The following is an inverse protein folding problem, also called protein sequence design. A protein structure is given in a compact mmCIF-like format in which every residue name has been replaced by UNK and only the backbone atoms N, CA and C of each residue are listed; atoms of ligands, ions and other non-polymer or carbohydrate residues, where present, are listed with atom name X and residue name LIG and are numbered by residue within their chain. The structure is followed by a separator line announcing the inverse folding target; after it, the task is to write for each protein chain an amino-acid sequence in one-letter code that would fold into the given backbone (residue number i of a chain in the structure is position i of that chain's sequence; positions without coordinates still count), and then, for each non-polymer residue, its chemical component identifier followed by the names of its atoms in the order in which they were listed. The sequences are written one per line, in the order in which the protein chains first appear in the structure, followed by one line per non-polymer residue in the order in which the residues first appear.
data_IF_124716104487
#
_entry.id   IF_124716104487
#
_cell.length_a   1.000
_cell.length_b   1.000
_cell.length_c   1.000
_cell.angle_alpha   90.00
_cell.angle_beta   90.00
_cell.angle_gamma   90.00
#
_symmetry.space_group_name_H-M   'P 1'
#
loop_
_entity.id
_entity.type
_entity.pdbx_description
1 polymer ?
#
# COMPACT_ATOMS: atom_id res chain seq x y z
N UNK A 1 2.94 -12.41 5.36
CA UNK A 1 2.59 -12.85 4.09
C UNK A 1 4.29 -12.72 3.23
N UNK A 2 4.45 -13.82 2.21
CA UNK A 2 5.96 -14.02 1.97
C UNK A 2 5.93 -13.54 0.47
N UNK A 3 6.92 -12.49 0.44
CA UNK A 3 7.12 -12.21 -0.99
C UNK A 3 7.59 -13.33 -1.95
N UNK A 4 7.10 -13.37 -3.33
CA UNK A 4 7.35 -14.76 -4.00
C UNK A 4 8.51 -14.85 -4.11
N UNK A 5 9.26 -13.60 -4.07
CA UNK A 5 11.43 -13.67 -4.21
C UNK A 5 11.68 -12.77 -3.40
N UNK A 6 12.73 -13.21 -3.31
CA UNK A 6 13.87 -12.72 -2.56
C UNK A 6 13.96 -10.97 -2.79
N UNK A 7 13.61 -9.85 -2.09
CA UNK A 7 13.75 -8.60 -1.77
C UNK A 7 15.24 -8.22 -1.85
N UNK A 8 15.32 -7.18 -2.80
CA UNK A 8 16.88 -6.61 -2.87
C UNK A 8 16.93 -5.32 -2.04
N UNK A 9 17.93 -5.40 -1.54
CA UNK A 9 18.11 -3.68 -0.75
C UNK A 9 18.78 -3.15 -1.36
N UNK A 10 18.70 -2.10 -1.03
CA UNK A 10 19.71 -0.89 -1.71
C UNK A 10 19.17 0.71 -0.74
N UNK A 11 19.41 1.56 -1.20
CA UNK A 11 19.44 2.76 -0.84
C UNK A 11 18.63 4.11 -1.88
N UNK A 12 17.95 4.59 -1.49
CA UNK A 12 16.95 5.96 -2.15
C UNK A 12 17.53 6.89 -2.37
N UNK A 13 17.84 6.88 -3.76
CA UNK A 13 18.80 8.42 -3.71
C UNK A 13 17.51 9.19 -4.09
N UNK A 14 16.41 9.38 -5.12
CA UNK A 14 15.11 10.10 -4.60
C UNK A 14 14.00 9.65 -5.69
N UNK A 15 12.83 10.21 -4.91
CA UNK A 15 11.57 9.79 -5.25
C UNK A 15 10.82 10.72 -6.74
N UNK A 16 10.27 10.42 -7.95
CA UNK A 16 9.71 11.69 -9.14
C UNK A 16 8.92 11.05 -9.90
N UNK A 17 8.28 12.15 -10.36
CA UNK A 17 6.66 12.07 -11.15
C UNK A 17 5.78 10.79 -10.14
N UNK A 18 5.61 10.52 -9.07
CA UNK A 18 4.79 9.81 -8.37
C UNK A 18 5.34 8.33 -8.37
N UNK A 19 5.42 8.10 -9.81
CA UNK A 19 6.15 6.81 -9.70
C UNK A 19 7.53 6.41 -10.21
N UNK A 20 8.30 6.93 -10.05
CA UNK A 20 9.89 6.40 -10.20
C UNK A 20 10.18 6.38 -9.15
N UNK A 21 11.73 5.79 -8.33
CA UNK A 21 12.57 5.90 -7.96
C UNK A 21 13.74 5.06 -7.89
N UNK A 22 14.66 6.11 -8.29
CA UNK A 22 15.69 5.75 -8.19
C UNK A 22 16.45 5.46 -7.14
N UNK A 23 17.52 3.75 -7.06
CA UNK A 23 17.67 3.23 -5.99
C UNK A 23 19.37 2.93 -6.73
N UNK A 24 20.35 3.19 -5.50
CA UNK A 24 21.50 2.48 -5.73
C UNK A 24 21.31 1.13 -5.40
N UNK A 25 21.90 0.03 -5.82
CA UNK A 25 21.69 -1.66 -5.56
C UNK A 25 23.48 -1.56 -6.12
N UNK A 26 24.25 -1.76 -4.75
CA UNK A 26 25.95 -1.86 -4.92
C UNK A 26 26.54 -0.84 -5.57
N UNK A 27 26.88 -1.01 -6.86
CA UNK A 27 27.73 -0.05 -7.88
C UNK A 27 26.80 0.55 -9.28
N UNK A 28 25.22 0.11 -8.93
CA UNK A 28 24.05 0.62 -10.03
C UNK A 28 23.32 1.01 -9.19
N UNK A 29 23.00 2.37 -10.25
CA UNK A 29 21.71 2.76 -10.14
C UNK A 29 20.51 2.21 -10.37
N UNK A 30 19.80 2.10 -10.38
CA UNK A 30 18.05 1.19 -11.35
C UNK A 30 16.55 2.69 -10.92
N UNK A 31 16.25 1.96 -11.85
CA UNK A 31 15.10 3.16 -11.61
C UNK A 31 13.77 2.06 -11.53
N UNK A 32 13.13 2.13 -10.11
CA UNK A 32 12.39 1.10 -10.08
C UNK A 32 10.47 1.62 -9.71
N UNK A 33 9.74 1.33 -9.92
CA UNK A 33 8.46 1.56 -9.97
C UNK A 33 8.22 2.31 -7.91
N UNK A 34 7.24 2.88 -8.36
CA UNK A 34 6.67 3.27 -7.20
C UNK A 34 5.45 2.92 -6.74
N UNK A 35 4.24 2.30 -5.92
CA UNK A 35 3.55 2.09 -6.84
C UNK A 35 2.56 2.49 -5.58
N UNK A 36 2.92 3.43 -4.95
CA UNK A 36 2.38 4.45 -4.03
C UNK A 36 2.11 5.82 -4.41
N UNK A 37 1.08 6.49 -4.58
CA UNK A 37 1.04 7.34 -5.60
C UNK A 37 0.91 8.85 -4.33
N UNK A 38 0.69 8.78 -3.04
CA UNK A 38 0.63 9.29 -2.32
C UNK A 38 1.78 10.33 -1.97
N UNK A 39 1.96 11.12 -0.88
CA UNK A 39 2.72 12.13 -0.19
C UNK A 39 4.10 11.76 0.22
N UNK A 40 3.95 10.19 0.42
CA UNK A 40 4.81 9.27 1.15
C UNK A 40 5.67 10.18 2.17
N UNK A 41 5.09 10.82 3.07
CA UNK A 41 5.78 12.66 4.01
C UNK A 41 6.73 11.59 4.83
N UNK A 42 7.64 12.10 5.33
CA UNK A 42 8.18 11.03 6.34
C UNK A 42 9.56 10.19 5.85
N UNK A 43 9.01 9.76 4.46
CA UNK A 43 9.61 8.09 3.92
C UNK A 43 11.09 8.39 2.90
N UNK A 44 11.03 9.65 2.19
CA UNK A 44 11.66 9.98 1.17
C UNK A 44 13.13 10.91 1.16
N UNK A 45 13.50 10.61 2.67
CA UNK A 45 14.83 11.02 2.91
C UNK A 45 15.84 10.24 1.99
N UNK A 46 16.89 10.96 1.45
CA UNK A 46 17.93 10.15 0.23
C UNK A 46 18.85 9.58 1.37
N UNK A 47 19.73 8.51 0.98
CA UNK A 47 20.22 7.51 1.53
C UNK A 47 19.32 6.43 2.32
N UNK A 48 18.20 6.76 2.71
CA UNK A 48 17.00 5.70 2.98
C UNK A 48 16.89 3.96 3.07
N UNK A 49 17.32 3.05 3.31
CA UNK A 49 17.19 1.89 3.53
C UNK A 49 16.63 1.46 2.52
N UNK A 50 15.98 0.94 1.42
CA UNK A 50 15.11 0.50 0.82
C UNK A 50 15.05 -1.24 0.39
N UNK A 51 13.91 -1.51 0.18
CA UNK A 51 13.68 -3.15 -1.03
C UNK A 51 13.18 -2.93 -1.61
N UNK A 52 13.67 -3.63 -2.99
CA UNK A 52 12.88 -3.77 -4.01
C UNK A 52 12.86 -5.00 -4.45
N UNK A 53 11.27 -5.52 -5.23
CA UNK A 53 11.13 -6.34 -6.04
C UNK A 53 11.83 -6.18 -7.15
N UNK A 54 11.98 -7.67 -7.88
CA UNK A 54 12.25 -7.87 -9.58
C UNK A 54 11.24 -8.46 -10.36
N UNK A 55 10.70 -8.00 -10.97
CA UNK A 55 9.28 -9.01 -11.79
C UNK A 55 10.10 -9.64 -12.82
N UNK A 56 9.28 -10.93 -12.97
CA UNK A 56 9.94 -11.69 -13.62
C UNK A 56 9.23 -11.32 -15.60
N UNK A 57 7.91 -10.34 -15.54
CA UNK A 57 7.82 -10.55 -16.46
C UNK A 57 9.09 -9.72 -17.58
N UNK A 58 9.44 -10.16 -18.74
CA UNK A 58 10.42 -9.70 -19.59
C UNK A 58 10.12 -8.53 -20.01
N UNK A 59 8.69 -8.09 -20.46
CA UNK A 59 8.31 -7.17 -21.33
C UNK A 59 7.97 -5.38 -20.20
N UNK A 60 8.24 -5.62 -19.03
CA UNK A 60 7.94 -4.82 -17.94
C UNK A 60 8.85 -3.48 -18.34
N UNK A 61 8.47 -2.43 -18.57
CA UNK A 61 10.08 -1.35 -18.78
C UNK A 61 10.29 -0.83 -17.50
N UNK A 62 9.59 -0.93 -15.92
CA UNK A 62 10.38 -0.94 -15.20
C UNK A 62 10.69 -2.17 -14.49
N UNK A 63 11.95 -3.25 -14.58
CA UNK A 63 11.88 -3.85 -13.80
C UNK A 63 11.82 -4.56 -12.46
N UNK A 64 11.90 -3.60 -12.05
CA UNK A 64 11.77 -3.22 -10.13
C UNK A 64 10.66 -2.68 -10.15
N UNK A 65 10.07 -3.12 -8.40
CA UNK A 65 9.31 -2.43 -7.41
C UNK A 65 9.85 -1.94 -6.65
N UNK A 66 9.50 -0.76 -5.74
CA UNK A 66 9.52 -0.19 -4.43
C UNK A 66 8.85 -0.75 -3.77
N UNK A 67 8.93 -1.94 -2.69
CA UNK A 67 8.06 -2.19 -1.46
C UNK A 67 8.40 -1.93 -0.39
N UNK A 68 9.37 -1.56 -0.01
CA UNK A 68 10.01 -1.05 2.11
C UNK A 68 10.69 -0.05 1.89
N UNK A 69 10.36 0.92 2.47
CA UNK A 69 11.33 1.92 2.93
C UNK A 69 11.76 1.68 4.22
N UNK A 70 12.79 2.33 4.59
CA UNK A 70 13.41 2.08 6.66
C UNK A 70 13.66 3.16 6.76
N UNK A 71 13.11 3.85 7.96
CA UNK A 71 13.23 4.65 8.43
C UNK A 71 13.65 4.45 10.32
N UNK A 72 14.41 5.20 10.21
CA UNK A 72 14.68 4.81 11.84
C UNK A 72 14.99 3.76 12.37
N UNK A 73 14.93 2.52 11.60
CA UNK A 73 15.76 1.09 12.03
C UNK A 73 13.61 0.41 11.69
N UNK A 74 12.56 1.26 11.09
CA UNK A 74 11.42 0.90 11.56
C UNK A 74 11.16 0.55 9.85
N UNK A 75 11.03 -0.60 9.34
CA UNK A 75 10.29 -0.81 7.78
C UNK A 75 8.45 -1.01 7.53
N UNK A 76 8.72 0.56 6.54
CA UNK A 76 7.57 0.74 5.90
C UNK A 76 7.14 -0.21 4.92
N UNK A 77 5.97 -0.59 4.85
CA UNK A 77 5.40 -0.82 3.53
C UNK A 77 5.07 0.43 2.68
N UNK A 78 5.72 0.43 1.40
CA UNK A 78 4.69 1.58 0.76
C UNK A 78 4.17 1.00 -0.70
N UNK A 79 3.88 -0.58 -0.85
CA UNK A 79 3.63 -0.87 -2.32
C UNK A 79 1.84 -1.12 -1.74
N UNK A 80 0.98 -0.09 -2.31
CA UNK A 80 -0.27 0.22 -2.44
C UNK A 80 -1.04 -1.11 -2.64
N UNK A 81 -0.68 -1.83 -3.59
CA UNK A 81 -1.31 -2.88 -3.99
C UNK A 81 -1.32 -3.76 -3.38
N UNK A 82 -0.36 -3.98 -2.44
CA UNK A 82 -0.02 -5.09 -1.49
C UNK A 82 -0.95 -5.24 -0.10
N UNK A 83 -1.54 -3.87 0.19
CA UNK A 83 -2.26 -3.80 1.14
C UNK A 83 -3.39 -5.09 0.74
N UNK A 84 -4.40 -4.68 0.05
CA UNK A 84 -5.77 -5.96 -0.01
C UNK A 84 -5.39 -7.23 -0.54
N UNK A 85 -4.24 -7.49 -0.79
CA UNK A 85 -3.68 -8.74 -1.02
C UNK A 85 -3.39 -9.35 0.31
N UNK A 86 -2.88 -8.59 1.05
CA UNK A 86 -2.60 -9.09 2.97
C UNK A 86 -4.23 -9.31 3.59
N UNK A 87 -4.87 -7.94 3.18
CA UNK A 87 -6.07 -8.15 4.12
C UNK A 87 -7.08 -9.26 2.98
N UNK A 88 -6.90 -9.61 2.08
CA UNK A 88 -7.79 -10.85 1.62
C UNK A 88 -7.37 -12.04 2.35
N UNK A 89 -5.61 -11.97 2.30
CA UNK A 89 -5.42 -13.45 2.49
C UNK A 89 -5.68 -13.57 4.21
N UNK A 90 -5.58 -12.54 5.16
CA UNK A 90 -6.37 -12.40 6.45
C UNK A 90 -7.23 -12.76 6.80
N UNK A 91 -8.02 -12.13 5.52
CA UNK A 91 -10.00 -12.73 5.94
C UNK A 91 -9.80 -14.48 5.21
N UNK A 92 -9.13 -14.76 4.68
CA UNK A 92 -9.08 -16.15 4.15
C UNK A 92 -8.32 -17.21 5.32
N UNK A 93 -7.54 -17.05 5.56
CA UNK A 93 -6.77 -17.56 6.83
C UNK A 93 -7.49 -16.92 8.07
N UNK A 94 -9.06 -16.82 8.25
CA UNK A 94 -9.54 -16.72 9.39
C UNK A 94 -9.08 -15.82 10.66
N UNK A 95 -7.84 -15.11 10.30
CA UNK A 95 -6.83 -14.37 10.95
C UNK A 95 -7.50 -13.05 11.72
N UNK A 96 -8.84 -12.27 10.92
CA UNK A 96 -9.51 -11.22 11.37
C UNK A 96 -10.64 -11.77 11.90
N UNK A 97 -10.78 -12.21 13.25
CA UNK A 97 -11.79 -12.60 14.31
C UNK A 97 -13.16 -12.34 14.10
N UNK A 98 -12.68 -10.74 14.17
CA UNK A 98 -14.05 -9.61 14.09
C UNK A 98 -14.85 -9.72 12.80
N UNK A 99 -14.16 -10.43 11.35
CA UNK A 99 -14.69 -11.08 10.24
C UNK A 99 -14.72 -12.23 10.03
N UNK A 100 -15.06 -13.40 11.45
CA UNK A 100 -15.05 -14.82 10.41
C UNK A 100 -15.98 -15.50 10.45
N UNK A 101 -17.54 -14.72 10.82
CA UNK A 101 -18.70 -15.13 10.35
C UNK A 101 -19.43 -14.38 8.81
N UNK A 102 -18.15 -13.76 8.48
CA UNK A 102 -18.77 -13.37 6.96
C UNK A 102 -18.08 -14.49 5.95
N UNK A 103 -19.07 -15.11 4.64
CA UNK A 103 -18.51 -16.37 4.39
C UNK A 103 -18.56 -15.42 2.67
N UNK A 104 -19.16 -14.25 2.05
CA UNK A 104 -19.06 -13.26 0.85
C UNK A 104 -18.38 -12.48 1.16
N UNK A 105 -17.14 -12.68 0.31
CA UNK A 105 -16.01 -11.60 -0.19
C UNK A 105 -15.86 -11.53 -1.18
N UNK A 106 -16.25 -10.30 -1.60
CA UNK A 106 -16.09 -9.38 -2.98
C UNK A 106 -15.26 -8.37 -3.06
N UNK A 107 -14.39 -8.44 -4.08
CA UNK A 107 -13.35 -7.36 -3.83
C UNK A 107 -13.87 -6.26 -5.12
N UNK A 108 -13.29 -5.37 -5.14
CA UNK A 108 -13.70 -4.02 -5.84
C UNK A 108 -15.06 -3.97 -6.61
N UNK A 109 -16.01 -3.91 -5.21
CA UNK A 109 -17.30 -3.91 -5.22
C UNK A 109 -17.81 -2.45 -5.64
N UNK A 110 -18.35 -2.48 -6.29
CA UNK A 110 -19.65 -1.14 -6.68
C UNK A 110 -20.65 -0.84 -5.78
N UNK A 111 -20.49 0.04 -5.11
CA UNK A 111 -21.84 0.70 -4.18
C UNK A 111 -22.88 1.63 -4.71
N UNK A 112 -22.28 2.47 -5.62
CA UNK A 112 -22.93 3.50 -6.75
C UNK A 112 -21.98 3.62 -8.02
N UNK A 113 -22.65 4.59 -9.35
CA UNK A 113 -22.40 4.64 -9.81
C UNK A 113 -20.39 5.32 -10.26
N UNK A 114 -20.29 6.11 -9.00
CA UNK A 114 -19.35 6.93 -8.62
C UNK A 114 -18.49 6.21 -7.73
N UNK A 115 -18.63 5.41 -6.71
CA UNK A 115 -18.42 4.60 -5.22
C UNK A 115 -17.79 3.33 -5.37
N UNK A 116 -16.58 3.26 -5.17
CA UNK A 116 -16.29 1.47 -5.73
C UNK A 116 -15.43 1.32 -4.13
N UNK A 117 -15.93 0.12 -3.50
CA UNK A 117 -15.03 -0.17 -2.35
C UNK A 117 -13.92 -1.43 -2.39
N UNK A 118 -13.03 -1.20 -1.92
CA UNK A 118 -11.83 -2.74 -2.26
C UNK A 118 -12.47 -3.78 -1.35
N UNK A 119 -13.61 -4.06 -0.40
CA UNK A 119 -14.18 -5.37 -0.32
C UNK A 119 -15.90 -4.66 0.17
N UNK A 120 -16.33 -5.90 -0.49
CA UNK A 120 -17.63 -6.36 0.44
C UNK A 120 -17.82 -7.78 1.29
N UNK A 121 -17.95 -7.36 2.54
CA UNK A 121 -18.35 -9.01 3.17
C UNK A 121 -19.82 -8.80 3.39
N UNK A 122 -20.22 -9.86 3.42
CA UNK A 122 -21.70 -10.82 3.58
C UNK A 122 -22.09 -11.38 4.18
N UNK A 123 -22.49 -11.42 5.36
CA UNK A 123 -23.45 -12.47 5.86
C UNK A 123 -24.78 -12.24 5.57
N UNK A 124 -25.70 -13.65 6.91
CA UNK A 124 -27.47 -13.41 6.65
C UNK A 124 -28.05 -12.55 6.69
N UNK A 125 -27.01 -11.75 7.32
CA UNK A 125 -27.73 -10.23 8.26
C UNK A 125 -27.07 -8.99 8.25
N UNK A 126 -26.10 -9.06 7.57
CA UNK A 126 -24.88 -8.09 7.66
C UNK A 126 -24.32 -7.78 6.09
N UNK A 127 -24.25 -6.12 5.37
CA UNK A 127 -22.99 -6.45 4.56
C UNK A 127 -22.39 -5.02 5.55
N UNK A 128 -21.19 -5.40 4.81
CA UNK A 128 -19.95 -4.18 5.25
C UNK A 128 -19.44 -4.05 4.09
N UNK A 129 -19.29 -2.86 3.72
CA UNK A 129 -18.20 -2.20 2.81
C UNK A 129 -16.86 -1.61 3.82
N UNK A 130 -15.46 -2.22 2.81
CA UNK A 130 -14.40 -1.75 3.60
C UNK A 130 -13.76 -1.58 2.38
N UNK A 131 -12.62 -0.50 3.41
CA UNK A 131 -11.85 0.73 2.20
C UNK A 131 -11.11 0.27 3.20
N UNK A 132 -9.46 0.00 2.45
CA UNK A 132 -8.11 -0.37 2.94
C UNK A 132 -7.52 0.89 2.51
N UNK A 133 -6.54 1.16 3.70
CA UNK A 133 -5.56 2.21 4.04
C UNK A 133 -4.57 1.94 4.14
N UNK A 134 -3.32 2.68 3.69
CA UNK A 134 -1.90 2.31 3.87
C UNK A 134 -1.09 3.12 4.32
N UNK A 135 -1.40 3.00 5.73
CA UNK A 135 -0.99 3.96 6.85
C UNK A 135 0.54 3.84 7.09
N UNK A 136 0.97 4.78 6.80
CA UNK A 136 2.92 5.04 6.68
C UNK A 136 3.25 6.44 7.01
N UNK A 137 2.69 6.83 8.07
CA UNK A 137 3.08 8.03 8.62
C UNK A 137 2.71 8.13 10.29
N UNK A 138 3.74 8.29 10.73
CA UNK A 138 3.45 8.30 12.39
C UNK A 138 4.77 8.96 12.92
N UNK A 139 3.86 10.36 13.02
CA UNK A 139 4.41 11.72 13.63
C UNK A 139 4.15 11.62 15.33
N UNK A 140 3.14 11.03 15.74
CA UNK A 140 2.85 10.62 17.29
C UNK A 140 3.06 9.25 17.73
N UNK A 141 3.20 9.06 18.75
CA UNK A 141 3.54 7.70 19.10
C UNK A 141 2.38 7.64 19.41
N UNK A 142 2.25 5.96 18.65
CA UNK A 142 0.75 5.55 18.68
C UNK A 142 -0.24 6.09 18.08
N UNK A 143 0.02 6.67 17.30
CA UNK A 143 -0.81 6.99 16.34
C UNK A 143 -0.60 7.00 14.64
N UNK A 144 -0.94 6.14 14.09
CA UNK A 144 -0.45 6.05 12.50
C UNK A 144 -1.83 6.75 11.86
N UNK A 145 -1.33 7.74 10.99
CA UNK A 145 -1.91 8.54 10.12
C UNK A 145 -1.44 8.03 8.65
N UNK A 146 -3.08 8.23 7.73
CA UNK A 146 -2.92 8.07 6.56
C UNK A 146 -2.36 9.49 5.08
N UNK A 147 -0.74 9.62 5.15
CA UNK A 147 -0.82 10.82 4.51
C UNK A 147 -1.87 10.86 2.82
N UNK A 148 -2.60 11.33 2.41
CA UNK A 148 -3.08 11.27 1.28
C UNK A 148 -2.81 12.40 0.65
N UNK A 149 -3.12 12.59 -0.43
CA UNK A 149 -3.14 13.59 -1.50
C UNK A 149 -4.93 14.13 -1.37
N UNK A 150 -4.55 15.74 -1.60
CA UNK A 150 -5.61 16.36 -1.54
C UNK A 150 -6.44 16.19 -2.94
N UNK A 151 -7.20 15.37 -3.05
CA UNK A 151 -7.90 15.17 -4.48
C UNK A 151 -9.11 15.70 -4.13
N UNK A 152 -9.72 16.33 -5.23
CA UNK A 152 -10.91 17.10 -5.37
C UNK A 152 -12.36 15.74 -4.91
N UNK A 153 -12.39 14.85 -5.27
CA UNK A 153 -13.43 13.65 -5.22
C UNK A 153 -13.41 13.79 -3.95
N UNK A 154 -12.43 13.34 -3.03
CA UNK A 154 -12.48 13.01 -1.55
C UNK A 154 -12.98 14.31 -0.40
N UNK A 155 -12.62 15.53 -1.27
CA UNK A 155 -13.83 16.81 -0.60
C UNK A 155 -15.32 16.55 0.02
N UNK A 156 -15.95 16.12 -1.49
CA UNK A 156 -17.14 15.66 -1.53
C UNK A 156 -17.99 14.92 -1.29
N UNK A 157 -17.04 13.64 -1.17
CA UNK A 157 -17.86 12.09 -1.07
C UNK A 157 -18.01 11.05 -0.16
N UNK A 158 -17.04 11.68 0.97
CA UNK A 158 -16.65 10.89 2.10
C UNK A 158 -17.02 11.57 2.94
N UNK A 159 -17.46 11.24 4.03
CA UNK A 159 -17.95 11.66 5.36
C UNK A 159 -16.54 11.65 5.91
N UNK A 160 -15.84 12.26 6.75
CA UNK A 160 -14.92 12.19 7.52
C UNK A 160 -15.55 10.93 8.54
N UNK A 161 -14.28 10.15 9.26
CA UNK A 161 -14.72 9.28 10.14
C UNK A 161 -14.67 10.03 11.27
N UNK A 162 -14.74 11.00 11.34
CA UNK A 162 -14.12 11.83 12.71
C UNK A 162 -15.60 12.31 13.21
N UNK A 163 -16.67 12.72 12.26
CA UNK A 163 -17.81 13.20 12.80
C UNK A 163 -18.97 12.63 13.39
#
# INVERSE_FOLDING_TARGET
MNFNEKLISGELIKRYKRFFADVKIGKNIITAHCPNTGSMMGLLKEGNKVWVSKSQNPTRKLKYTLEIIEVKKNKVGINTHSTNKIFLKALRDKKLKVFSNFHLIKTEEKYNKSTRFDFLLEDNKKKIFIEIKNVTLLRKRGIGEFPDSITTCLLYTSPSPRD
#
